data_IF_297289131635
#
_entry.id   IF_297289131635
#
_cell.length_a   1.000
_cell.length_b   1.000
_cell.length_c   1.000
_cell.angle_alpha   90.00
_cell.angle_beta   90.00
_cell.angle_gamma   90.00
#
_symmetry.space_group_name_H-M   'P 1'
#
loop_
_entity.id
_entity.type
_entity.pdbx_description
1 polymer ?
#
# COMPACT_ATOMS: atom_id res chain seq x y z
N UNK A 1 -17.25 24.93 -16.60
CA UNK A 1 -17.61 23.48 -17.48
C UNK A 1 -16.92 23.65 -18.84
N UNK A 2 -16.18 22.68 -18.89
CA UNK A 2 -15.49 22.85 -20.76
C UNK A 2 -16.57 22.43 -21.36
N UNK A 3 -16.42 23.04 -22.41
CA UNK A 3 -17.56 22.64 -23.36
C UNK A 3 -16.36 21.90 -24.62
N UNK A 4 -16.90 20.12 -24.98
CA UNK A 4 -16.04 19.50 -25.88
C UNK A 4 -16.04 20.45 -27.14
N UNK A 5 -16.65 21.52 -27.78
CA UNK A 5 -16.05 22.10 -28.96
C UNK A 5 -15.04 23.38 -28.73
N UNK A 6 -14.68 23.68 -27.38
CA UNK A 6 -13.58 24.22 -27.13
C UNK A 6 -12.42 23.35 -26.79
N UNK A 7 -12.00 22.12 -26.94
CA UNK A 7 -11.34 21.31 -26.77
C UNK A 7 -10.55 20.84 -28.35
N UNK A 8 -9.52 21.10 -28.43
CA UNK A 8 -8.69 20.57 -29.77
C UNK A 8 -8.18 19.23 -29.11
N UNK A 9 -8.51 18.13 -30.35
CA UNK A 9 -7.84 17.29 -30.69
C UNK A 9 -6.55 17.21 -31.11
N UNK A 10 -5.28 16.73 -30.22
CA UNK A 10 -4.35 16.55 -30.11
C UNK A 10 -3.38 15.24 -30.23
N UNK A 11 -2.55 14.68 -30.75
CA UNK A 11 -2.26 13.33 -30.36
C UNK A 11 -1.06 13.31 -29.04
N UNK A 12 -1.47 12.16 -28.46
CA UNK A 12 -0.50 12.27 -27.16
C UNK A 12 1.08 11.42 -27.35
N UNK A 13 1.62 12.41 -28.51
CA UNK A 13 2.81 12.36 -28.95
C UNK A 13 3.67 12.79 -28.60
N UNK A 14 4.00 14.23 -27.72
CA UNK A 14 4.31 14.70 -27.17
C UNK A 14 5.03 14.62 -25.98
N UNK A 15 6.75 14.58 -26.11
CA UNK A 15 7.36 13.56 -25.10
C UNK A 15 6.96 14.63 -23.67
N UNK A 16 6.58 14.49 -22.71
CA UNK A 16 6.87 15.50 -21.72
C UNK A 16 8.07 15.30 -21.23
N UNK A 17 9.03 16.94 -21.25
CA UNK A 17 10.31 16.84 -20.75
C UNK A 17 10.08 16.81 -19.48
N UNK A 18 11.07 15.72 -18.91
CA UNK A 18 11.13 15.19 -17.34
C UNK A 18 11.95 16.36 -16.60
N UNK A 19 11.11 16.47 -15.59
CA UNK A 19 11.41 17.80 -14.82
C UNK A 19 13.11 16.99 -14.65
N UNK A 20 14.22 18.03 -13.96
CA UNK A 20 15.46 17.86 -13.77
C UNK A 20 16.06 18.46 -12.09
N UNK A 21 16.84 17.94 -11.64
CA UNK A 21 17.39 18.42 -10.42
C UNK A 21 19.17 19.27 -10.43
N UNK A 22 19.13 19.96 -10.02
CA UNK A 22 20.42 20.23 -10.55
C UNK A 22 21.68 19.89 -8.97
N UNK A 23 22.54 19.24 -9.11
CA UNK A 23 23.54 19.09 -7.85
C UNK A 23 24.05 20.37 -7.62
N UNK A 24 24.19 20.71 -5.86
CA UNK A 24 24.73 21.81 -5.10
C UNK A 24 26.04 21.73 -5.16
N UNK A 25 26.80 21.24 -5.60
CA UNK A 25 28.22 21.08 -5.38
C UNK A 25 28.46 21.00 -6.97
N UNK A 26 28.27 19.89 -7.86
CA UNK A 26 28.84 19.84 -8.83
C UNK A 26 28.18 20.54 -10.33
N UNK A 27 27.10 21.02 -9.83
CA UNK A 27 26.26 21.70 -11.10
C UNK A 27 25.81 20.83 -11.88
N UNK A 28 25.92 19.37 -11.85
CA UNK A 28 25.47 18.38 -12.43
C UNK A 28 24.05 18.32 -12.81
N UNK A 29 23.32 17.94 -14.06
CA UNK A 29 21.80 18.08 -13.92
C UNK A 29 21.79 16.43 -14.06
N UNK A 30 20.48 15.50 -13.28
CA UNK A 30 20.45 14.75 -13.08
C UNK A 30 18.41 15.17 -13.32
N UNK A 31 18.05 13.78 -13.77
CA UNK A 31 15.87 13.58 -14.08
C UNK A 31 15.56 13.64 -12.49
N UNK A 32 14.87 14.23 -12.42
CA UNK A 32 14.39 13.88 -10.56
C UNK A 32 13.86 12.89 -10.38
N UNK A 33 13.21 11.88 -11.09
CA UNK A 33 12.73 10.58 -10.82
C UNK A 33 14.09 9.69 -10.88
N UNK A 34 15.43 9.89 -11.65
CA UNK A 34 16.34 9.61 -11.18
C UNK A 34 17.44 9.68 -9.89
N UNK A 35 17.30 11.00 -9.82
CA UNK A 35 17.83 11.40 -8.57
C UNK A 35 16.97 11.18 -7.02
N UNK A 36 15.70 10.30 -7.48
CA UNK A 36 14.52 10.08 -6.46
C UNK A 36 14.42 11.65 -5.61
N UNK A 37 14.43 12.70 -6.00
CA UNK A 37 14.22 14.03 -5.85
C UNK A 37 12.78 14.38 -6.07
N UNK A 38 11.76 15.20 -5.33
CA UNK A 38 10.63 14.88 -5.27
C UNK A 38 10.34 16.83 -5.04
N UNK A 39 10.02 17.31 -6.70
CA UNK A 39 10.25 18.74 -6.43
C UNK A 39 9.14 19.06 -6.18
N UNK A 40 8.15 18.99 -6.09
CA UNK A 40 6.71 19.10 -5.41
C UNK A 40 6.55 19.16 -3.78
N UNK A 41 7.55 18.30 -3.21
CA UNK A 41 7.80 18.40 -1.68
C UNK A 41 8.65 18.89 -1.11
N UNK A 42 9.77 19.25 -1.87
CA UNK A 42 11.07 19.59 -1.72
C UNK A 42 11.16 21.17 -2.28
N UNK A 43 11.09 22.36 -0.98
CA UNK A 43 10.92 23.74 -1.09
C UNK A 43 12.46 23.98 -1.87
N UNK A 44 12.19 24.95 -2.89
CA UNK A 44 13.14 25.69 -3.85
C UNK A 44 14.87 25.57 -3.16
N UNK A 45 14.79 26.04 -2.20
CA UNK A 45 15.95 26.09 -1.04
C UNK A 45 16.50 24.65 -0.48
N UNK A 46 15.90 23.50 -1.41
CA UNK A 46 16.12 22.24 -0.78
C UNK A 46 17.82 21.77 -1.73
N UNK A 47 18.79 22.00 -0.45
CA UNK A 47 20.23 21.10 -1.05
C UNK A 47 19.73 19.65 -1.88
N UNK A 48 20.48 20.02 -2.77
CA UNK A 48 20.71 18.50 -3.53
C UNK A 48 21.92 17.91 -4.40
N UNK A 49 22.82 16.92 -3.64
CA UNK A 49 23.81 16.20 -4.14
C UNK A 49 23.57 15.05 -4.62
N UNK A 50 24.06 15.21 -5.87
CA UNK A 50 23.98 13.89 -6.68
C UNK A 50 24.72 12.83 -5.87
N UNK A 51 24.68 11.03 -6.76
CA UNK A 51 25.14 10.03 -5.93
C UNK A 51 26.89 10.16 -6.07
N UNK A 52 27.58 10.83 -6.70
CA UNK A 52 28.77 11.09 -6.88
C UNK A 52 29.40 12.03 -5.71
N UNK A 53 29.22 13.08 -5.69
CA UNK A 53 29.14 14.06 -4.48
C UNK A 53 28.53 13.48 -3.44
N UNK A 54 27.59 12.89 -2.90
CA UNK A 54 27.85 12.55 -1.78
C UNK A 54 28.28 11.11 -1.17
N UNK A 55 28.84 10.24 -2.56
CA UNK A 55 30.01 8.93 -2.19
C UNK A 55 31.04 10.25 -1.91
N UNK A 56 31.43 10.77 -2.37
CA UNK A 56 33.21 11.64 -2.10
C UNK A 56 33.02 12.57 -0.93
N UNK A 57 31.70 12.55 -0.26
CA UNK A 57 31.45 13.42 0.98
C UNK A 57 31.60 12.41 2.12
N UNK A 58 31.49 11.32 1.62
CA UNK A 58 31.26 10.17 2.94
C UNK A 58 32.75 9.37 2.89
N UNK A 59 33.49 9.35 2.02
CA UNK A 59 35.00 9.42 1.74
C UNK A 59 34.87 7.42 1.99
N UNK A 60 35.89 6.59 1.52
CA UNK A 60 35.94 5.35 1.38
C UNK A 60 36.12 4.67 2.90
N UNK A 61 35.52 5.65 3.89
CA UNK A 61 35.96 4.77 5.04
C UNK A 61 34.58 4.10 5.58
N UNK A 62 33.19 4.65 5.33
CA UNK A 62 31.72 3.99 5.01
C UNK A 62 31.77 3.16 4.28
N UNK A 63 31.92 1.81 4.55
CA UNK A 63 30.79 1.10 3.31
C UNK A 63 29.13 0.99 3.14
N UNK A 64 29.09 1.49 2.15
CA UNK A 64 27.49 1.74 1.70
C UNK A 64 26.86 1.57 2.84
N UNK A 65 26.11 2.53 3.71
CA UNK A 65 24.99 1.99 4.15
C UNK A 65 24.13 1.03 3.56
N UNK A 66 24.04 -0.54 3.64
CA UNK A 66 22.27 -1.45 3.55
C UNK A 66 21.27 -0.25 3.16
N UNK A 67 20.74 0.15 2.10
CA UNK A 67 19.66 0.64 2.19
C UNK A 67 18.67 -0.31 2.93
N UNK A 68 17.80 0.74 3.03
CA UNK A 68 16.69 0.75 4.40
C UNK A 68 15.64 -0.50 3.72
N UNK A 69 15.58 -1.56 4.48
CA UNK A 69 14.44 -2.52 3.85
C UNK A 69 12.99 -2.30 4.73
N UNK A 70 12.23 -3.32 4.35
CA UNK A 70 11.03 -3.62 4.98
C UNK A 70 11.20 -4.30 6.67
N UNK A 71 12.56 -4.57 7.08
CA UNK A 71 12.99 -5.04 8.20
C UNK A 71 12.90 -4.08 8.93
N UNK A 72 13.69 -2.91 8.58
CA UNK A 72 14.34 -1.80 9.41
C UNK A 72 13.11 -0.73 9.44
N UNK A 73 11.93 -1.01 8.89
CA UNK A 73 10.71 -0.20 9.32
C UNK A 73 9.92 -0.80 10.57
N UNK A 74 9.71 0.08 11.87
CA UNK A 74 9.41 -0.55 13.09
C UNK A 74 8.02 -1.01 12.95
N UNK A 75 8.33 -1.90 13.94
CA UNK A 75 6.81 -2.76 14.12
C UNK A 75 5.92 -2.07 15.01
N UNK A 76 4.25 -2.31 14.44
CA UNK A 76 3.67 -1.68 14.93
C UNK A 76 2.78 -2.90 15.83
N UNK A 77 2.07 -3.29 17.55
CA UNK A 77 1.50 -4.30 17.40
C UNK A 77 0.27 -4.41 16.35
N UNK A 78 -0.26 -4.00 15.58
CA UNK A 78 -1.04 -4.50 14.41
C UNK A 78 0.14 -5.59 13.49
N UNK A 79 1.24 -5.06 12.79
CA UNK A 79 1.97 -4.93 11.78
C UNK A 79 2.57 -6.53 12.19
N UNK A 80 2.85 -6.72 13.49
CA UNK A 80 3.65 -7.63 13.91
C UNK A 80 2.72 -8.92 14.58
N UNK A 81 1.19 -8.50 14.81
CA UNK A 81 0.46 -10.06 15.01
C UNK A 81 0.65 -9.99 13.18
N UNK A 82 -0.29 -9.60 12.22
CA UNK A 82 -0.03 -9.76 10.92
C UNK A 82 0.86 -11.05 10.36
N UNK A 83 2.07 -10.17 11.22
CA UNK A 83 3.45 -11.11 10.36
C UNK A 83 3.56 -12.37 11.03
N UNK A 84 3.22 -12.51 12.15
CA UNK A 84 3.40 -13.84 13.33
C UNK A 84 2.59 -14.93 12.53
N UNK A 85 1.12 -14.11 12.43
CA UNK A 85 -0.10 -15.03 11.57
C UNK A 85 0.53 -15.78 10.44
N UNK A 86 0.91 -14.53 9.36
CA UNK A 86 1.65 -15.07 7.75
C UNK A 86 2.73 -15.91 8.44
N UNK A 87 3.73 -15.94 9.30
CA UNK A 87 4.52 -16.77 9.26
C UNK A 87 4.15 -18.04 9.84
N UNK A 88 3.77 -17.95 10.85
CA UNK A 88 2.92 -19.25 11.40
C UNK A 88 2.73 -20.19 10.27
N UNK A 89 1.05 -19.91 9.10
CA UNK A 89 1.02 -20.23 8.22
C UNK A 89 1.78 -20.98 7.05
N UNK A 90 2.97 -20.28 6.65
CA UNK A 90 3.89 -20.75 6.33
C UNK A 90 4.81 -21.79 6.50
N UNK A 91 4.68 -21.67 8.25
CA UNK A 91 5.36 -23.23 8.53
C UNK A 91 4.74 -24.11 8.89
N UNK A 92 3.28 -23.83 9.23
CA UNK A 92 2.49 -24.85 9.06
C UNK A 92 2.35 -25.96 7.48
N UNK A 93 2.45 -24.78 6.41
CA UNK A 93 2.31 -25.87 5.01
C UNK A 93 3.65 -26.32 4.86
N UNK A 94 4.82 -25.84 5.67
CA UNK A 94 6.12 -26.18 5.20
C UNK A 94 6.24 -27.52 5.82
N UNK A 95 5.88 -27.34 7.17
CA UNK A 95 5.94 -28.93 7.86
C UNK A 95 4.83 -30.13 7.39
N UNK A 96 3.98 -29.52 6.97
CA UNK A 96 3.30 -30.60 6.17
C UNK A 96 3.43 -31.20 4.95
N UNK A 97 4.52 -30.32 3.91
CA UNK A 97 5.14 -30.85 2.89
C UNK A 97 6.55 -31.24 3.27
N UNK A 98 7.01 -31.54 4.18
CA UNK A 98 8.36 -31.37 4.48
C UNK A 98 8.76 -32.88 3.73
N UNK A 99 8.09 -33.76 3.31
CA UNK A 99 8.84 -35.07 2.46
C UNK A 99 8.57 -34.44 0.99
N UNK A 100 8.28 -32.99 0.70
CA UNK A 100 8.70 -32.94 -0.90
C UNK A 100 9.52 -31.80 -1.37
N UNK A 101 10.07 -30.72 -0.36
CA UNK A 101 10.45 -29.97 -0.79
C UNK A 101 11.32 -29.25 0.92
N UNK A 102 12.87 -29.63 0.58
CA UNK A 102 13.82 -28.58 1.68
C UNK A 102 14.19 -26.97 1.59
N UNK A 103 13.27 -26.74 0.72
CA UNK A 103 13.55 -25.32 0.46
C UNK A 103 12.61 -24.57 1.37
N UNK A 104 13.71 -23.20 2.28
CA UNK A 104 13.39 -22.67 3.64
C UNK A 104 12.49 -21.87 3.04
N UNK A 105 11.01 -21.03 3.81
CA UNK A 105 10.51 -20.06 3.00
C UNK A 105 11.25 -18.81 2.99
N UNK A 106 10.90 -18.27 1.86
CA UNK A 106 11.92 -16.61 2.25
C UNK A 106 11.18 -15.61 2.82
N UNK A 107 11.80 -15.41 4.03
CA UNK A 107 11.83 -14.20 4.62
C UNK A 107 9.93 -13.21 3.96
N UNK A 108 8.98 -13.39 5.22
CA UNK A 108 8.24 -12.12 4.79
C UNK A 108 8.18 -11.05 5.50
N UNK A 109 7.53 -10.13 5.33
CA UNK A 109 7.22 -8.75 6.39
C UNK A 109 6.40 -8.38 6.59
N UNK A 110 5.88 -7.67 7.72
CA UNK A 110 4.66 -6.67 7.47
C UNK A 110 4.52 -5.81 7.89
N UNK A 111 4.34 -4.81 7.43
CA UNK A 111 4.71 -3.20 7.83
C UNK A 111 3.55 -2.78 7.83
N UNK A 112 2.98 -1.74 9.04
CA UNK A 112 1.96 -0.23 9.00
C UNK A 112 2.63 0.55 8.62
N UNK A 113 2.85 1.53 7.42
CA UNK A 113 3.43 2.27 6.95
C UNK A 113 2.82 3.83 6.99
N UNK A 114 1.52 3.73 7.89
CA UNK A 114 0.33 4.66 8.50
C UNK A 114 -0.66 4.60 9.06
N UNK A 115 -1.21 5.58 10.24
CA UNK A 115 -1.74 5.65 11.54
C UNK A 115 -2.24 6.96 11.67
N UNK A 116 -3.20 7.27 10.75
CA UNK A 116 -3.74 8.73 10.72
C UNK A 116 -5.12 9.02 11.18
N UNK A 117 -5.19 9.94 12.49
CA UNK A 117 -6.82 10.24 12.56
C UNK A 117 -7.31 10.79 11.37
N UNK A 118 -8.84 11.20 10.96
CA UNK A 118 -9.32 12.08 10.05
C UNK A 118 -10.72 11.84 10.56
N UNK A 119 -11.43 13.36 9.70
CA UNK A 119 -12.94 13.17 9.70
C UNK A 119 -12.91 12.75 8.39
N UNK A 120 -14.00 11.75 8.43
CA UNK A 120 -14.33 11.47 7.30
C UNK A 120 -16.40 12.20 6.77
N UNK A 121 -16.30 12.90 5.62
CA UNK A 121 -17.14 13.73 5.66
C UNK A 121 -18.22 13.05 4.35
N UNK A 122 -19.09 12.90 5.24
CA UNK A 122 -20.53 12.53 4.25
C UNK A 122 -20.80 13.01 3.11
N UNK A 123 -21.08 12.78 2.19
CA UNK A 123 -21.08 13.09 0.73
C UNK A 123 -22.39 13.67 0.92
N UNK A 124 -22.82 15.15 0.46
CA UNK A 124 -24.36 15.91 0.83
C UNK A 124 -25.68 14.85 -0.31
N UNK A 125 -25.43 14.18 -1.24
CA UNK A 125 -26.40 13.34 -1.57
C UNK A 125 -26.96 12.05 -0.69
N UNK A 126 -25.84 11.69 0.13
CA UNK A 126 -25.58 10.44 1.36
C UNK A 126 -26.96 11.39 2.52
N UNK A 127 -26.58 12.17 3.11
CA UNK A 127 -27.25 12.98 4.12
C UNK A 127 -28.39 13.80 3.32
N UNK A 128 -29.32 14.12 2.24
CA UNK A 128 -30.31 13.80 1.85
C UNK A 128 -31.14 12.89 1.88
N UNK A 129 -29.87 11.90 0.97
CA UNK A 129 -31.17 10.38 1.68
C UNK A 129 -31.65 10.13 2.59
N UNK A 130 -31.15 10.39 3.73
CA UNK A 130 -31.04 9.60 4.98
C UNK A 130 -31.42 11.14 5.70
N UNK A 131 -31.75 11.77 5.60
CA UNK A 131 -31.94 13.13 6.83
C UNK A 131 -33.10 13.27 7.82
N UNK A 132 -33.89 11.97 7.86
CA UNK A 132 -34.70 11.09 8.94
C UNK A 132 -33.92 10.88 10.07
N UNK A 133 -33.08 10.48 9.69
CA UNK A 133 -31.99 9.86 11.02
C UNK A 133 -31.10 10.93 11.21
N UNK A 134 -30.93 11.75 11.13
CA UNK A 134 -30.02 13.06 11.66
C UNK A 134 -28.63 12.59 11.97
N UNK A 135 -28.06 11.78 11.11
CA UNK A 135 -27.03 11.30 10.75
C UNK A 135 -26.05 12.56 10.74
N UNK A 136 -24.52 12.13 11.80
CA UNK A 136 -23.82 13.67 11.66
C UNK A 136 -23.18 13.42 10.16
N UNK A 137 -22.61 14.84 9.82
CA UNK A 137 -22.18 15.48 8.67
C UNK A 137 -20.35 14.76 8.57
N UNK A 138 -20.50 14.68 9.35
CA UNK A 138 -18.52 13.85 9.32
C UNK A 138 -18.65 12.57 10.64
N UNK A 139 -17.73 12.00 10.42
CA UNK A 139 -17.40 10.40 10.91
C UNK A 139 -15.64 10.53 11.30
N UNK A 140 -15.18 10.00 12.79
CA UNK A 140 -13.61 10.14 12.92
C UNK A 140 -13.81 8.69 12.86
N UNK A 141 -12.82 8.97 11.76
CA UNK A 141 -12.18 7.44 11.74
C UNK A 141 -10.64 7.62 11.82
N UNK A 142 -10.19 6.45 12.29
CA UNK A 142 -8.53 6.04 11.52
C UNK A 142 -7.85 5.49 10.31
N UNK A 143 -7.47 5.76 9.46
CA UNK A 143 -6.77 5.43 8.65
C UNK A 143 -5.74 4.73 8.32
N UNK A 144 -5.05 3.65 8.03
CA UNK A 144 -4.12 2.69 8.35
C UNK A 144 -3.65 2.50 6.82
N UNK A 145 -2.59 2.16 6.48
CA UNK A 145 -1.95 1.36 5.79
C UNK A 145 -1.29 0.35 5.65
N UNK A 146 -1.21 -0.88 5.31
CA UNK A 146 -0.33 -2.24 5.81
C UNK A 146 -0.52 -2.72 4.31
N UNK A 147 1.26 -3.22 4.70
CA UNK A 147 1.83 -3.63 3.10
C UNK A 147 2.59 -4.72 3.73
N UNK A 148 2.60 -6.17 2.55
CA UNK A 148 3.46 -7.12 2.80
C UNK A 148 4.38 -7.05 2.10
N UNK A 149 5.88 -7.50 2.47
CA UNK A 149 6.72 -7.30 1.61
C UNK A 149 7.35 -9.03 1.71
N UNK A 150 8.32 -9.41 0.65
CA UNK A 150 9.12 -10.32 0.58
C UNK A 150 10.22 -9.76 -0.12
N UNK A 151 11.56 -10.59 0.65
CA UNK A 151 12.37 -10.79 0.27
C UNK A 151 13.01 -11.41 -1.34
N UNK A 152 13.27 -10.74 -2.14
CA UNK A 152 13.51 -11.75 -3.45
C UNK A 152 14.95 -10.63 -4.09
N UNK A 153 15.75 -11.62 -4.23
CA UNK A 153 16.75 -11.30 -4.87
C UNK A 153 17.60 -10.20 -4.31
N UNK A 154 17.75 -10.00 -2.98
CA UNK A 154 18.38 -9.28 -1.97
C UNK A 154 17.55 -7.52 -2.22
N UNK A 155 16.09 -8.13 -2.36
CA UNK A 155 15.29 -7.02 -2.23
C UNK A 155 14.17 -6.66 -1.87
N UNK A 156 13.64 -5.67 -0.99
CA UNK A 156 12.17 -6.17 -0.34
C UNK A 156 11.21 -5.67 -1.55
N UNK A 157 10.01 -6.53 -1.85
CA UNK A 157 9.27 -6.32 -3.23
C UNK A 157 8.04 -6.27 -1.88
N UNK A 158 7.12 -5.06 -3.05
CA UNK A 158 5.79 -4.88 -1.98
C UNK A 158 4.96 -5.96 -3.00
N UNK A 159 4.29 -6.70 -2.37
CA UNK A 159 3.15 -7.69 -2.87
C UNK A 159 1.70 -7.97 -3.11
N UNK A 160 1.70 -7.25 -1.45
CA UNK A 160 -0.12 -7.04 -1.04
C UNK A 160 -0.26 -6.11 0.01
N UNK A 161 -1.44 -4.85 -0.41
CA UNK A 161 -1.39 -3.37 0.37
C UNK A 161 -2.73 -3.55 0.54
N UNK A 162 -3.14 -2.92 1.92
CA UNK A 162 -4.62 -2.64 1.90
C UNK A 162 -4.71 -1.68 3.01
N UNK A 163 -5.18 -0.61 2.71
CA UNK A 163 -5.54 0.21 3.26
C UNK A 163 -7.32 0.22 4.05
N UNK A 164 -6.84 0.70 5.34
CA UNK A 164 -8.08 0.64 6.47
C UNK A 164 -8.41 1.48 7.12
N UNK A 165 -9.67 1.74 7.50
CA UNK A 165 -11.03 2.64 8.09
C UNK A 165 -11.06 2.10 9.07
N UNK A 166 -10.65 2.74 10.59
CA UNK A 166 -11.45 1.69 11.51
C UNK A 166 -12.33 3.20 11.94
N UNK A 167 -13.67 2.84 12.37
CA UNK A 167 -14.40 3.58 13.30
C UNK A 167 -14.60 3.17 14.76
N UNK A 168 -13.90 4.02 15.49
CA UNK A 168 -13.93 3.29 16.80
C UNK A 168 -15.39 3.31 17.83
N UNK A 169 -15.12 3.18 18.99
CA UNK A 169 -16.48 3.02 20.10
C UNK A 169 -16.58 4.62 20.21
N UNK A 170 -16.35 5.23 19.89
CA UNK A 170 -16.31 7.08 20.35
C UNK A 170 -17.12 7.39 18.72
N UNK A 171 -17.08 6.94 17.99
CA UNK A 171 -17.62 7.40 16.74
C UNK A 171 -19.05 6.73 16.40
N UNK A 172 -19.87 8.29 15.99
CA UNK A 172 -21.10 7.90 15.99
C UNK A 172 -21.48 7.06 15.12
N UNK A 173 -23.05 6.62 15.54
CA UNK A 173 -24.03 5.11 14.62
C UNK A 173 -23.88 6.37 13.13
N UNK A 174 -23.80 5.68 11.99
CA UNK A 174 -24.16 4.26 12.45
C UNK A 174 -22.82 3.45 12.21
N UNK A 175 -22.11 4.33 12.53
CA UNK A 175 -20.46 4.02 11.74
C UNK A 175 -19.34 3.43 13.49
N UNK A 176 -20.05 3.19 14.25
CA UNK A 176 -19.78 2.57 15.86
C UNK A 176 -19.30 1.46 15.82
N UNK A 177 -17.89 1.07 15.78
CA UNK A 177 -17.41 -0.38 16.19
C UNK A 177 -17.10 -0.71 14.67
N UNK A 178 -16.98 -0.27 13.24
CA UNK A 178 -16.24 -1.00 12.11
C UNK A 178 -15.72 -0.78 11.88
N UNK A 179 -15.34 -1.31 10.79
CA UNK A 179 -14.00 -1.34 10.29
C UNK A 179 -14.58 -1.91 9.03
N UNK A 180 -13.46 -1.10 7.84
CA UNK A 180 -13.50 -0.65 6.29
C UNK A 180 -12.57 -1.08 5.44
N UNK A 181 -11.96 -2.28 4.94
CA UNK A 181 -11.36 -2.41 3.80
C UNK A 181 -11.86 -1.34 2.95
N UNK A 182 -10.79 -0.15 2.81
CA UNK A 182 -11.46 0.34 1.60
C UNK A 182 -10.36 -0.22 0.19
N UNK A 183 -9.42 0.03 0.10
CA UNK A 183 -8.30 -0.53 -0.99
C UNK A 183 -7.57 -1.66 -0.60
N UNK A 184 -7.78 -2.47 -1.11
CA UNK A 184 -6.79 -3.88 -1.06
C UNK A 184 -6.52 -4.41 -2.88
N UNK A 185 -4.98 -4.41 -2.96
CA UNK A 185 -4.74 -4.40 -3.77
C UNK A 185 -3.51 -5.54 -3.73
N UNK A 186 -2.65 -6.44 -4.59
CA UNK A 186 -1.35 -7.66 -5.15
C UNK A 186 -1.11 -7.40 -5.84
N UNK A 187 0.27 -7.77 -6.41
CA UNK A 187 1.04 -8.60 -7.39
C UNK A 187 1.02 -10.13 -7.23
N UNK A 188 1.07 -10.64 -8.12
CA UNK A 188 1.25 -12.22 -8.55
C UNK A 188 3.10 -12.49 -8.23
N UNK A 189 3.65 -12.13 -7.73
CA UNK A 189 5.31 -12.54 -7.76
C UNK A 189 5.50 -13.08 -6.36
N UNK A 190 4.69 -13.38 -5.51
CA UNK A 190 5.08 -14.16 -4.03
C UNK A 190 5.65 -15.48 -4.90
N UNK A 191 6.62 -15.78 -3.90
CA UNK A 191 7.49 -16.75 -4.08
C UNK A 191 7.18 -17.61 -2.65
N UNK A 192 7.37 -19.35 -3.11
CA UNK A 192 7.12 -20.06 -3.85
C UNK A 192 4.83 -19.50 -4.05
N UNK A 193 5.15 -19.67 -5.70
CA UNK A 193 4.07 -19.55 -6.29
C UNK A 193 2.78 -19.69 -4.88
N UNK A 194 2.41 -21.34 -4.85
CA UNK A 194 1.45 -21.96 -4.50
C UNK A 194 1.03 -21.22 -3.05
N UNK A 195 1.99 -21.03 -2.20
CA UNK A 195 1.80 -19.88 -0.94
C UNK A 195 1.11 -18.50 -1.08
N UNK A 196 0.72 -18.14 -2.46
CA UNK A 196 0.35 -16.75 -2.33
C UNK A 196 -0.96 -16.72 -1.98
N UNK A 197 -1.90 -17.60 -2.33
CA UNK A 197 -3.07 -17.29 -1.98
C UNK A 197 -3.49 -17.56 -0.58
N UNK A 198 -3.01 -18.45 0.34
CA UNK A 198 -2.85 -18.56 1.30
C UNK A 198 -2.06 -17.20 2.08
N UNK A 199 -0.98 -17.03 2.03
CA UNK A 199 -0.73 -15.75 2.46
C UNK A 199 -1.59 -14.49 2.42
N UNK A 200 -2.43 -14.26 1.51
CA UNK A 200 -3.18 -12.90 1.35
C UNK A 200 -4.61 -13.06 1.66
N UNK A 201 -4.88 -14.31 1.63
CA UNK A 201 -6.01 -14.53 2.53
C UNK A 201 -5.71 -14.37 3.76
N UNK A 202 -4.37 -15.03 4.59
CA UNK A 202 -4.30 -15.10 5.99
C UNK A 202 -4.37 -13.10 6.62
N UNK A 203 -3.30 -12.36 5.29
CA UNK A 203 -3.18 -10.90 5.51
C UNK A 203 -4.76 -10.38 6.29
N UNK A 204 -5.95 -11.18 5.17
CA UNK A 204 -7.16 -10.61 5.71
C UNK A 204 -7.90 -10.72 6.54
N UNK A 205 -7.50 -12.46 6.57
CA UNK A 205 -7.86 -12.98 8.14
C UNK A 205 -7.67 -12.78 9.65
N UNK A 206 -6.37 -12.46 9.38
CA UNK A 206 -5.73 -11.96 10.60
C UNK A 206 -6.18 -10.93 11.07
N UNK A 207 -6.12 -9.43 9.70
CA UNK A 207 -6.28 -8.38 10.37
C UNK A 207 -7.94 -8.18 11.05
N UNK A 208 -9.09 -8.99 10.19
CA UNK A 208 -10.43 -9.41 10.57
C UNK A 208 -10.24 -9.65 12.31
N UNK A 209 -9.10 -10.64 12.08
CA UNK A 209 -9.37 -11.19 14.00
C UNK A 209 -8.26 -10.01 14.64
N UNK A 210 -7.73 -9.53 14.70
CA UNK A 210 -7.15 -8.50 15.28
C UNK A 210 -8.23 -7.60 15.31
N UNK A 211 -8.77 -6.92 14.94
CA UNK A 211 -10.14 -6.01 14.59
C UNK A 211 -11.06 -6.85 15.91
N UNK A 212 -11.48 -7.75 15.46
CA UNK A 212 -12.82 -8.26 16.53
C UNK A 212 -12.07 -8.46 18.14
N UNK A 213 -10.73 -8.87 18.10
CA UNK A 213 -10.16 -8.79 20.06
C UNK A 213 -10.08 -6.67 20.23
N UNK A 214 -10.34 -6.05 19.57
CA UNK A 214 -10.01 -4.81 19.41
C UNK A 214 -11.80 -4.18 20.01
N UNK A 215 -12.57 -5.51 19.94
CA UNK A 215 -13.91 -5.03 20.09
C UNK A 215 -14.49 -3.82 18.95
N UNK A 216 -14.12 -4.59 17.75
CA UNK A 216 -14.98 -4.12 16.03
C UNK A 216 -16.01 -5.22 16.16
N UNK A 217 -17.32 -4.83 16.12
CA UNK A 217 -18.32 -5.85 15.51
C UNK A 217 -18.64 -6.56 13.88
N UNK A 218 -18.49 -4.74 12.98
CA UNK A 218 -18.74 -5.43 11.73
C UNK A 218 -17.53 -4.83 10.63
N UNK A 219 -17.28 -5.24 9.57
CA UNK A 219 -16.14 -5.57 8.94
C UNK A 219 -17.04 -4.87 7.40
N UNK A 220 -16.74 -4.21 6.55
CA UNK A 220 -16.60 -3.93 5.31
C UNK A 220 -16.13 -4.32 4.23
N UNK A 221 -15.72 -4.37 2.87
CA UNK A 221 -14.99 -4.94 2.37
C UNK A 221 -15.19 -4.01 0.52
N UNK A 222 -14.73 -3.31 -0.14
CA UNK A 222 -15.04 -2.65 -1.27
C UNK A 222 -14.75 -3.73 -2.05
N UNK A 223 -15.58 -4.21 -2.93
CA UNK A 223 -15.33 -5.32 -3.51
C UNK A 223 -15.99 -4.55 -4.98
N UNK A 224 -15.03 -4.10 -5.27
CA UNK A 224 -15.14 -3.56 -6.75
C UNK A 224 -14.04 -4.40 -8.20
N UNK A 225 -13.98 -4.95 -9.03
CA UNK A 225 -13.64 -5.03 -9.83
C UNK A 225 -12.68 -4.25 -10.53
N UNK A 226 -11.43 -3.83 -10.74
CA UNK A 226 -10.85 -3.09 -11.56
C UNK A 226 -11.19 -3.18 -12.89
N UNK A 227 -10.83 -2.47 -13.49
CA UNK A 227 -11.33 -1.88 -15.11
C UNK A 227 -9.33 -1.70 -15.42
N UNK A 228 -9.89 -2.36 -16.94
CA UNK A 228 -8.20 -2.29 -17.02
C UNK A 228 -7.37 -0.68 -17.06
N UNK A 229 -6.42 -0.62 -16.28
CA UNK A 229 -6.22 0.69 -15.89
C UNK A 229 -6.13 1.37 -14.90
N UNK A 230 -6.99 0.77 -14.26
CA UNK A 230 -7.39 1.02 -12.76
C UNK A 230 -6.32 0.66 -11.61
N UNK A 231 -5.50 1.91 -11.06
CA UNK A 231 -4.08 1.52 -10.52
C UNK A 231 -4.58 1.78 -9.11
N UNK A 232 -4.92 1.07 -8.02
CA UNK A 232 -5.31 1.36 -6.68
C UNK A 232 -4.21 1.43 -5.68
N UNK A 233 -3.28 0.51 -5.45
CA UNK A 233 -1.94 0.81 -4.73
C UNK A 233 -0.60 0.68 -5.18
N UNK A 234 -1.17 -0.34 -6.05
CA UNK A 234 0.61 -0.73 -7.07
C UNK A 234 -0.22 0.33 -8.58
N UNK A 235 1.15 1.27 -8.86
CA UNK A 235 1.05 1.85 -9.93
C UNK A 235 0.84 1.30 -11.18
N UNK A 236 1.40 -0.16 -10.83
CA UNK A 236 0.92 -1.10 -12.40
C UNK A 236 0.95 -2.46 -11.88
N UNK A 237 -0.07 -3.37 -12.50
CA UNK A 237 -0.09 -4.69 -12.40
C UNK A 237 0.50 -5.19 -13.72
N UNK A 238 1.22 -6.86 -13.80
CA UNK A 238 1.65 -7.54 -14.56
C UNK A 238 0.13 -7.51 -15.65
N UNK A 239 1.02 -7.02 -17.01
CA UNK A 239 -0.44 -7.74 -17.64
C UNK A 239 -0.83 -8.79 -18.19
N UNK A 240 -0.35 -9.73 -17.91
CA UNK A 240 -0.80 -11.12 -17.83
C UNK A 240 -1.90 -11.31 -16.11
N UNK A 241 -1.85 -10.49 -15.29
CA UNK A 241 -2.27 -10.62 -14.28
C UNK A 241 -4.09 -10.88 -14.81
N UNK A 242 -4.24 -11.79 -14.64
CA UNK A 242 -6.04 -11.83 -14.38
C UNK A 242 -6.69 -10.91 -13.15
N UNK A 243 -7.16 -10.11 -13.44
CA UNK A 243 -8.52 -9.14 -12.56
C UNK A 243 -9.60 -10.43 -12.17
N UNK A 244 -10.20 -10.08 -11.16
CA UNK A 244 -11.27 -11.30 -10.44
C UNK A 244 -12.34 -10.71 -11.09
N UNK A 245 -13.53 -11.97 -12.16
CA UNK A 245 -14.54 -11.38 -12.80
C UNK A 245 -15.23 -10.96 -11.13
N UNK A 246 -16.36 -10.22 -11.77
CA UNK A 246 -17.84 -9.78 -10.87
C UNK A 246 -18.09 -11.15 -9.85
N UNK A 247 -18.51 -11.70 -10.57
CA UNK A 247 -19.26 -12.85 -10.40
C UNK A 247 -18.68 -14.15 -9.14
N UNK A 248 -17.20 -13.87 -9.46
CA UNK A 248 -16.62 -14.57 -8.45
C UNK A 248 -16.25 -13.49 -6.90
N UNK A 249 -16.20 -12.13 -7.28
CA UNK A 249 -15.76 -11.36 -5.84
C UNK A 249 -17.65 -11.28 -5.25
N UNK A 250 -19.06 -11.83 -5.38
CA UNK A 250 -19.49 -12.09 -5.28
C UNK A 250 -20.06 -13.00 -4.22
N UNK A 251 -19.08 -14.17 -4.68
CA UNK A 251 -19.56 -15.65 -4.17
C UNK A 251 -18.20 -15.46 -3.10
N UNK A 252 -17.33 -14.19 -2.37
CA UNK A 252 -16.69 -14.30 -0.89
C UNK A 252 -17.02 -13.42 -0.30
#
# INVERSE_FOLDING_TARGET
>A
TLWKKDLQKKKNDEMHEEPWVECSQCNRWVHQICALFNGRMNKGTTIYHCPFCFMAQRGKKDPHPRPLGAKDIRHTKLSRFLEDRVIKSLQDVHTRNSTTSPSKPTPVYVRQLSNIDKMHQVKPKILKRYSQHKYPCEFPMRSKCVLLFQEMDGVDVILFGMYLYEYGHKCPQPNNRRVYVSYLDSVYYFRPRENRTLVYHEMLIAYLAHAKERGFHTAHIWACPPCKGDDYIFFCHPEDQKTPKDDRLRLW
#
